data_IF_022300451802
#
_entry.id   IF_022300451802
#
_cell.length_a   1.000
_cell.length_b   1.000
_cell.length_c   1.000
_cell.angle_alpha   90.00
_cell.angle_beta   90.00
_cell.angle_gamma   90.00
#
_symmetry.space_group_name_H-M   'P 1'
#
loop_
_entity.id
_entity.type
_entity.pdbx_description
1 polymer ?
#
# COMPACT_ATOMS: atom_id res chain seq x y z
N UNK A 1 8.05 -4.87 -1.56
CA UNK A 1 6.52 -5.09 -0.94
C UNK A 1 6.37 -4.50 0.72
N UNK A 2 7.89 -3.59 1.08
CA UNK A 2 7.76 -3.32 2.60
C UNK A 2 6.79 -2.01 2.51
N UNK A 3 6.82 -1.22 1.45
CA UNK A 3 5.22 -0.03 1.44
C UNK A 3 4.00 -0.95 1.84
N UNK A 4 3.83 -1.97 1.10
CA UNK A 4 2.64 -3.00 1.87
C UNK A 4 2.21 -2.82 2.53
N UNK A 5 3.19 -3.61 3.65
CA UNK A 5 3.28 -3.30 4.92
C UNK A 5 2.70 -2.51 5.81
N UNK A 6 3.75 -1.48 5.79
CA UNK A 6 4.04 0.26 5.96
C UNK A 6 2.68 0.72 6.49
N UNK A 7 2.15 0.61 5.01
CA UNK A 7 0.58 1.37 4.53
C UNK A 7 -0.52 0.41 5.83
N UNK A 8 -0.21 -0.89 5.44
CA UNK A 8 -1.29 -1.60 5.96
C UNK A 8 -1.73 -1.71 7.68
N UNK A 9 0.06 -1.15 8.28
CA UNK A 9 0.36 -1.51 9.69
C UNK A 9 -0.21 0.25 10.21
N UNK A 10 0.49 0.97 9.53
CA UNK A 10 -0.03 2.72 9.30
C UNK A 10 -2.19 2.75 9.89
N UNK A 11 -2.53 1.74 8.45
CA UNK A 11 -4.37 1.63 8.71
C UNK A 11 -4.28 1.07 10.03
N UNK A 12 -3.97 0.08 10.26
CA UNK A 12 -4.62 -0.75 11.36
C UNK A 12 -4.38 0.07 13.04
N UNK A 13 -2.98 0.66 12.82
CA UNK A 13 -2.84 2.12 13.82
C UNK A 13 -4.39 2.70 13.58
N UNK A 14 -4.39 3.40 12.97
CA UNK A 14 -5.61 4.30 12.82
C UNK A 14 -6.60 3.74 12.88
N UNK A 15 -7.24 2.55 12.86
CA UNK A 15 -8.35 1.83 13.24
C UNK A 15 -8.64 1.66 15.07
N UNK A 16 -7.42 0.92 14.76
CA UNK A 16 -7.12 0.57 16.93
C UNK A 16 -7.48 2.25 17.76
N UNK A 17 -6.68 3.43 17.36
CA UNK A 17 -6.77 4.69 17.91
C UNK A 17 -8.23 5.33 17.64
N UNK A 18 -8.82 4.88 16.95
CA UNK A 18 -10.28 5.43 16.75
C UNK A 18 -11.37 4.56 17.73
N UNK A 19 -10.94 3.16 17.82
CA UNK A 19 -11.40 3.00 19.07
C UNK A 19 -11.70 3.30 20.40
N UNK A 20 -10.35 3.86 20.08
CA UNK A 20 -9.88 4.57 22.26
C UNK A 20 -10.63 6.39 21.90
N UNK A 21 -10.83 6.82 20.82
CA UNK A 21 -11.32 8.12 20.48
C UNK A 21 -12.10 8.14 19.76
N UNK A 22 -13.50 7.75 20.50
CA UNK A 22 -15.00 8.67 19.61
C UNK A 22 -14.92 9.45 18.91
N UNK A 23 -14.77 10.49 19.50
CA UNK A 23 -14.47 11.72 18.95
C UNK A 23 -14.00 12.26 17.62
N UNK A 24 -12.99 11.92 17.28
CA UNK A 24 -11.99 11.73 16.47
C UNK A 24 -12.30 10.35 15.24
N UNK A 25 -13.14 9.28 15.83
CA UNK A 25 -13.02 8.06 15.28
C UNK A 25 -13.22 8.20 13.11
N UNK A 26 -14.36 9.19 12.98
CA UNK A 26 -14.30 9.40 11.56
C UNK A 26 -13.36 10.01 10.68
N UNK A 27 -12.38 10.86 11.56
CA UNK A 27 -10.97 11.23 10.59
C UNK A 27 -10.06 10.30 10.43
N UNK A 28 -10.19 9.07 11.54
CA UNK A 28 -9.03 8.37 11.73
C UNK A 28 -9.50 7.36 11.01
N UNK A 29 -10.39 7.09 10.69
CA UNK A 29 -11.41 5.57 10.11
C UNK A 29 -11.02 6.54 8.36
N UNK A 30 -11.38 7.68 8.28
CA UNK A 30 -10.73 7.84 6.71
C UNK A 30 -9.59 7.75 6.50
N UNK A 31 -8.36 8.28 6.67
CA UNK A 31 -7.02 8.00 7.50
C UNK A 31 -6.82 6.37 6.95
N UNK A 32 -7.24 5.95 7.60
CA UNK A 32 -7.24 4.12 7.66
C UNK A 32 -7.55 3.34 6.03
N UNK A 33 -8.61 4.22 5.67
CA UNK A 33 -9.19 4.01 4.17
C UNK A 33 -8.19 3.82 3.24
N UNK A 34 -7.59 5.66 3.42
CA UNK A 34 -6.58 6.28 2.52
C UNK A 34 -5.25 5.56 2.40
N UNK A 35 -5.11 5.17 3.65
CA UNK A 35 -3.45 4.00 3.75
C UNK A 35 -3.50 2.73 3.15
N UNK A 36 -5.09 2.23 3.12
CA UNK A 36 -4.94 0.87 2.40
C UNK A 36 -5.43 0.91 1.31
N UNK A 37 -5.81 1.95 0.57
CA UNK A 37 -6.03 2.57 -0.76
C UNK A 37 -4.53 2.29 -1.30
N UNK A 38 -3.67 3.51 -0.70
CA UNK A 38 -2.46 3.20 -1.16
C UNK A 38 -1.31 1.97 -1.20
N UNK A 39 -1.60 1.16 -0.01
CA UNK A 39 -1.50 -0.36 0.04
C UNK A 39 -1.78 -0.98 -1.00
N UNK A 40 -3.13 -0.79 -1.20
CA UNK A 40 -3.93 -1.61 -2.97
C UNK A 40 -3.07 -1.40 -3.54
N UNK A 41 -3.10 -0.12 -4.27
CA UNK A 41 -2.08 0.76 -5.47
C UNK A 41 -1.05 0.15 -5.76
N UNK A 42 0.23 -0.29 -4.44
CA UNK A 42 0.89 -0.23 -4.60
C UNK A 42 1.64 -2.47 -5.45
N UNK A 43 0.46 -3.07 -4.53
CA UNK A 43 0.55 -4.13 -4.43
C UNK A 43 -0.28 -4.18 -5.99
N UNK A 44 -0.95 -3.80 -6.76
CA UNK A 44 -1.81 -3.71 -8.10
C UNK A 44 -0.48 -3.35 -8.94
N UNK A 45 0.77 -2.40 -8.71
CA UNK A 45 1.73 -1.93 -9.67
C UNK A 45 3.08 -2.90 -9.27
N UNK A 46 2.87 -3.74 -8.48
CA UNK A 46 4.05 -4.38 -8.15
C UNK A 46 3.16 -6.09 -8.88
N UNK A 47 2.33 -6.15 -8.79
CA UNK A 47 1.40 -7.27 -9.58
C UNK A 47 1.55 -7.35 -10.92
N UNK A 48 1.03 -5.93 -12.05
CA UNK A 48 1.43 -5.29 -13.01
C UNK A 48 2.68 -5.51 -13.77
N UNK A 49 3.72 -4.82 -12.65
CA UNK A 49 4.82 -4.99 -13.16
C UNK A 49 5.62 -6.41 -13.47
N UNK A 50 5.12 -7.98 -12.46
CA UNK A 50 5.40 -8.79 -12.14
C UNK A 50 4.42 -9.27 -13.78
N UNK A 51 3.42 -9.39 -14.12
CA UNK A 51 2.77 -9.78 -14.68
C UNK A 51 3.47 -9.15 -16.43
N UNK A 52 3.91 -8.26 -16.45
CA UNK A 52 4.73 -7.42 -17.92
C UNK A 52 6.22 -8.24 -18.34
N UNK A 53 6.67 -8.35 -16.86
CA UNK A 53 7.83 -9.10 -16.55
C UNK A 53 7.78 -10.53 -17.25
N UNK A 54 6.67 -11.33 -16.90
CA UNK A 54 6.10 -12.40 -17.18
C UNK A 54 5.77 -12.92 -19.16
N UNK A 55 5.23 -11.39 -19.40
CA UNK A 55 5.21 -11.49 -20.89
C UNK A 55 5.86 -11.23 -21.99
N UNK A 56 6.94 -11.18 -21.37
CA UNK A 56 7.76 -10.76 -21.67
C UNK A 56 8.11 -9.11 -22.43
N UNK A 57 7.26 -7.96 -22.10
CA UNK A 57 7.21 -7.07 -21.99
C UNK A 57 8.03 -5.78 -20.72
N UNK A 58 9.19 -6.10 -21.04
CA UNK A 58 10.15 -5.22 -20.44
C UNK A 58 9.75 -4.31 -19.51
N UNK A 59 9.49 -3.90 -18.82
CA UNK A 59 8.98 -2.17 -18.59
C UNK A 59 10.59 -1.55 -17.58
N UNK A 60 10.51 -0.15 -18.25
CA UNK A 60 11.51 0.24 -17.88
C UNK A 60 11.79 -0.02 -16.08
N UNK A 61 10.73 0.18 -15.15
CA UNK A 61 11.00 0.34 -13.77
C UNK A 61 11.37 -0.52 -13.35
N UNK A 62 11.54 -2.11 -14.40
CA UNK A 62 12.00 -3.21 -13.25
C UNK A 62 13.55 -3.28 -13.52
N UNK A 63 14.44 -2.36 -14.29
CA UNK A 63 15.69 -2.19 -14.04
C UNK A 63 16.19 -1.96 -12.56
N UNK A 64 15.41 -0.67 -12.24
CA UNK A 64 15.60 -0.07 -10.93
C UNK A 64 15.44 -1.13 -9.45
N UNK A 65 14.55 -1.92 -9.84
CA UNK A 65 14.83 -3.06 -8.40
C UNK A 65 15.56 -4.34 -8.57
N UNK A 66 16.71 -4.18 -9.47
CA UNK A 66 17.83 -5.19 -10.09
C UNK A 66 18.91 -5.23 -9.70
N UNK A 67 18.99 -3.42 -9.28
CA UNK A 67 20.45 -2.91 -8.87
C UNK A 67 20.63 -2.61 -7.43
N UNK A 68 19.65 -2.65 -6.56
CA UNK A 68 20.25 -2.40 -4.99
C UNK A 68 20.03 -3.78 -4.43
#
# INVERSE_FOLDING_TARGET
>A
MENVRRYRTIASLCRQTAAYRPRHSCSLLAQASEWEHRAVTELEAYYEAFCDMAAGNTPARAVNYAVN
#
